data_IF_276874817719
#
_entry.id   IF_276874817719
#
_cell.length_a   1.000
_cell.length_b   1.000
_cell.length_c   1.000
_cell.angle_alpha   90.00
_cell.angle_beta   90.00
_cell.angle_gamma   90.00
#
_symmetry.space_group_name_H-M   'P 1'
#
loop_
_entity.id
_entity.type
_entity.pdbx_description
1 polymer ?
#
# COMPACT_ATOMS: atom_id res chain seq x y z
N UNK A 1 32.46 -17.13 4.24
CA UNK A 1 32.54 -16.25 2.76
C UNK A 1 33.50 -16.90 2.02
N UNK A 2 32.77 -17.35 0.84
CA UNK A 2 33.64 -18.03 -0.37
C UNK A 2 34.22 -17.09 -1.21
N UNK A 3 35.04 -16.92 -2.37
CA UNK A 3 35.54 -16.16 -3.33
C UNK A 3 34.53 -16.23 -4.12
N UNK A 4 33.14 -17.51 -4.36
CA UNK A 4 31.97 -17.59 -5.52
C UNK A 4 31.35 -16.74 -4.62
N UNK A 5 31.44 -16.60 -3.39
CA UNK A 5 29.70 -15.74 -3.44
C UNK A 5 30.16 -14.36 -3.01
N UNK A 6 31.28 -13.96 -2.99
CA UNK A 6 32.05 -12.19 -3.67
C UNK A 6 31.66 -11.75 -4.35
N UNK A 7 32.28 -13.13 -5.46
CA UNK A 7 31.92 -12.36 -7.27
C UNK A 7 30.47 -13.00 -7.25
N UNK A 8 29.66 -13.75 -7.30
CA UNK A 8 28.56 -13.71 -7.27
C UNK A 8 27.51 -12.88 -6.86
N UNK A 9 27.54 -12.19 -5.76
CA UNK A 9 27.16 -10.67 -5.10
C UNK A 9 27.36 -9.49 -6.19
N UNK A 10 28.80 -9.41 -6.28
CA UNK A 10 29.46 -8.47 -7.14
C UNK A 10 28.73 -8.24 -8.83
N UNK A 11 28.88 -9.55 -9.21
CA UNK A 11 28.12 -10.03 -10.79
C UNK A 11 26.24 -9.34 -10.60
N UNK A 12 25.48 -9.80 -9.89
CA UNK A 12 23.87 -9.65 -8.86
C UNK A 12 23.96 -8.03 -8.91
N UNK A 13 24.84 -7.44 -7.77
CA UNK A 13 25.01 -5.73 -7.58
C UNK A 13 25.17 -4.99 -9.26
N UNK A 14 25.81 -5.53 -9.87
CA UNK A 14 26.21 -4.66 -11.46
C UNK A 14 25.38 -5.13 -12.07
N UNK A 15 24.00 -6.00 -12.45
CA UNK A 15 23.09 -6.12 -12.70
C UNK A 15 21.94 -5.07 -12.34
N UNK A 16 21.81 -5.53 -10.75
CA UNK A 16 20.68 -4.65 -10.27
C UNK A 16 20.77 -2.85 -10.09
N UNK A 17 22.52 -2.82 -10.48
CA UNK A 17 22.65 -1.44 -10.00
C UNK A 17 22.07 -0.80 -11.80
N UNK A 18 22.22 -1.46 -12.75
CA UNK A 18 22.46 -1.28 -13.92
C UNK A 18 20.49 -1.02 -14.25
N UNK A 19 20.03 -2.32 -13.87
CA UNK A 19 18.81 -2.10 -14.09
C UNK A 19 18.00 -0.85 -12.90
N UNK A 20 18.18 -0.32 -11.83
CA UNK A 20 17.77 0.97 -11.19
C UNK A 20 18.37 1.87 -12.18
N UNK A 21 19.19 2.04 -12.52
CA UNK A 21 20.21 2.80 -13.67
C UNK A 21 18.62 3.30 -14.51
N UNK A 22 18.54 2.33 -15.22
CA UNK A 22 17.78 2.44 -16.72
C UNK A 22 16.49 3.21 -16.06
N UNK A 23 15.90 2.15 -14.67
CA UNK A 23 14.36 2.57 -14.31
C UNK A 23 14.37 3.74 -14.27
N UNK A 24 15.66 4.52 -13.33
CA UNK A 24 15.72 6.32 -12.48
C UNK A 24 15.54 6.91 -14.01
N UNK A 25 16.63 6.60 -15.45
CA UNK A 25 16.34 7.59 -16.47
C UNK A 25 15.20 7.24 -17.15
N UNK A 26 13.97 5.81 -17.29
CA UNK A 26 12.83 5.76 -18.11
C UNK A 26 12.04 6.58 -16.69
N UNK A 27 11.52 6.28 -15.90
CA UNK A 27 11.04 7.20 -14.55
C UNK A 27 11.50 8.80 -14.97
N UNK A 28 12.29 9.25 -15.12
CA UNK A 28 12.60 10.83 -15.53
C UNK A 28 12.26 11.03 -16.29
N UNK A 29 12.44 10.41 -17.80
CA UNK A 29 11.63 10.81 -19.07
C UNK A 29 10.39 10.80 -18.94
N UNK A 30 9.74 9.29 -18.23
CA UNK A 30 8.67 9.48 -18.08
C UNK A 30 8.01 10.86 -17.36
N UNK A 31 8.81 11.23 -16.23
CA UNK A 31 8.14 11.96 -15.60
C UNK A 31 8.18 13.54 -16.18
N UNK A 32 8.95 14.03 -16.94
CA UNK A 32 9.36 15.30 -17.95
C UNK A 32 8.17 15.12 -19.04
N UNK A 33 7.91 13.98 -19.64
CA UNK A 33 6.77 13.64 -20.63
C UNK A 33 5.60 14.16 -19.92
N UNK A 34 4.75 13.50 -18.77
CA UNK A 34 3.87 14.00 -18.40
C UNK A 34 4.05 15.35 -18.04
N UNK A 35 4.97 15.79 -17.41
CA UNK A 35 5.11 17.47 -17.00
C UNK A 35 4.25 18.30 -18.41
N UNK A 36 5.07 17.83 -19.99
CA UNK A 36 4.38 18.26 -21.08
C UNK A 36 2.93 18.02 -21.40
N UNK A 37 2.82 17.17 -20.70
CA UNK A 37 1.59 16.95 -21.13
C UNK A 37 0.50 17.76 -20.09
N UNK A 38 0.92 17.83 -19.15
CA UNK A 38 -0.34 18.43 -17.99
C UNK A 38 -0.05 19.78 -18.14
N UNK A 39 1.33 20.52 -18.63
CA UNK A 39 1.24 22.10 -18.86
C UNK A 39 0.46 22.91 -19.53
N UNK A 40 -0.59 22.19 -20.04
CA UNK A 40 -1.67 22.52 -20.21
C UNK A 40 -2.90 22.56 -19.56
N UNK A 41 -3.02 21.59 -18.40
CA UNK A 41 -3.80 21.10 -17.89
C UNK A 41 -4.78 22.17 -17.17
N UNK A 42 -6.26 22.21 -17.41
CA UNK A 42 -6.66 23.74 -16.09
C UNK A 42 -7.31 22.78 -14.73
N UNK A 43 -6.08 23.43 -13.70
CA UNK A 43 -6.36 22.38 -12.28
C UNK A 43 -4.90 23.13 -11.43
N UNK A 44 -4.79 23.13 -10.32
CA UNK A 44 -3.44 23.15 -9.93
C UNK A 44 -2.96 21.92 -9.61
N UNK A 45 -1.38 21.74 -9.72
CA UNK A 45 -0.48 20.23 -10.05
C UNK A 45 -1.46 20.09 -8.76
N UNK A 46 -1.52 20.47 -7.62
CA UNK A 46 -2.00 19.52 -6.49
C UNK A 46 -3.08 18.49 -6.33
N UNK A 47 -4.53 19.62 -6.45
CA UNK A 47 -5.31 18.52 -6.92
C UNK A 47 -5.36 17.62 -7.69
N UNK A 48 -4.76 17.96 -9.00
CA UNK A 48 -4.71 16.52 -10.20
C UNK A 48 -4.27 15.03 -9.32
N UNK A 49 -2.95 15.86 -8.33
CA UNK A 49 -2.27 14.70 -8.07
C UNK A 49 -2.66 13.98 -6.73
N UNK A 50 -3.50 14.75 -5.80
CA UNK A 50 -4.22 14.39 -4.90
C UNK A 50 -5.91 13.60 -5.43
N UNK A 51 -6.18 13.96 -6.88
CA UNK A 51 -7.37 13.46 -7.33
C UNK A 51 -6.90 11.81 -7.59
N UNK A 52 -5.57 11.79 -8.32
CA UNK A 52 -5.36 10.40 -8.68
C UNK A 52 -5.19 9.51 -7.80
N UNK A 53 -4.05 10.37 -6.35
CA UNK A 53 -4.06 9.73 -5.41
C UNK A 53 -4.92 8.77 -4.81
N UNK A 54 -6.67 9.92 -4.58
CA UNK A 54 -7.44 9.24 -3.83
C UNK A 54 -8.10 8.07 -4.86
N UNK A 55 -7.38 7.95 -5.86
CA UNK A 55 -8.24 6.32 -6.44
C UNK A 55 -8.08 5.35 -6.07
N UNK A 56 -6.45 5.56 -5.65
CA UNK A 56 -5.60 4.31 -4.93
C UNK A 56 -5.23 4.20 -3.37
N UNK A 57 -5.33 5.38 -2.73
CA UNK A 57 -5.21 5.47 -1.15
C UNK A 57 -6.21 4.59 -0.63
N UNK A 58 -7.66 4.73 -0.53
CA UNK A 58 -8.55 3.75 0.23
C UNK A 58 -8.42 2.42 -0.43
N UNK A 59 -8.53 2.08 -1.75
CA UNK A 59 -8.43 0.49 -2.01
C UNK A 59 -7.11 0.21 -1.12
N UNK A 60 -5.89 0.38 -1.43
CA UNK A 60 -4.36 0.23 -1.01
C UNK A 60 -4.77 0.04 0.95
N UNK A 61 -5.61 1.21 1.44
CA UNK A 61 -5.20 0.98 2.92
C UNK A 61 -6.71 -0.22 2.95
N UNK A 62 -7.37 -0.53 2.52
CA UNK A 62 -8.45 -1.55 2.36
C UNK A 62 -7.53 -3.13 2.42
N UNK A 63 -6.45 -3.11 1.59
CA UNK A 63 -5.86 -4.05 1.11
C UNK A 63 -5.28 -4.53 2.50
N UNK A 64 -4.04 -3.74 2.84
CA UNK A 64 -3.45 -3.70 4.21
C UNK A 64 -4.46 -4.39 5.65
N UNK A 65 -5.86 -3.58 5.80
CA UNK A 65 -6.83 -3.69 6.44
C UNK A 65 -7.23 -5.36 6.36
N UNK A 66 -7.38 -5.86 4.73
CA UNK A 66 -7.86 -7.23 5.28
C UNK A 66 -6.47 -8.02 5.52
N UNK A 67 -5.56 -8.24 5.16
CA UNK A 67 -4.48 -8.99 5.41
C UNK A 67 -3.87 -8.36 7.41
N UNK A 68 -4.21 -7.37 7.52
CA UNK A 68 -4.35 -7.47 9.56
C UNK A 68 -5.15 -8.12 9.53
N UNK A 69 -6.75 -7.25 9.62
CA UNK A 69 -7.84 -7.98 10.37
C UNK A 69 -8.23 -9.28 10.39
N UNK A 70 -8.39 -9.59 9.26
CA UNK A 70 -9.06 -11.05 8.57
C UNK A 70 -8.03 -11.92 8.34
N UNK A 71 -8.06 -13.09 9.32
CA UNK A 71 -7.34 -14.05 9.29
C UNK A 71 -7.46 -15.17 8.06
N UNK A 72 -6.54 -14.61 7.16
CA UNK A 72 -6.82 -15.85 5.92
C UNK A 72 -7.86 -15.68 5.24
N UNK A 73 -8.21 -13.96 4.31
CA UNK A 73 -8.42 -13.81 3.43
C UNK A 73 -6.94 -14.30 2.77
N UNK A 74 -7.12 -15.43 1.41
CA UNK A 74 -5.98 -15.81 1.03
C UNK A 74 -5.78 -14.82 -0.48
N UNK A 75 -4.29 -14.43 -1.05
CA UNK A 75 -3.75 -13.45 -1.63
C UNK A 75 -4.71 -13.12 -2.30
N UNK A 76 -5.21 -13.93 -3.41
CA UNK A 76 -6.18 -13.66 -4.13
C UNK A 76 -7.52 -12.53 -4.14
N UNK A 77 -8.23 -13.34 -2.82
CA UNK A 77 -9.54 -12.63 -2.53
C UNK A 77 -8.85 -11.43 -1.58
N UNK A 78 -7.33 -11.23 -1.30
CA UNK A 78 -7.28 -9.48 -1.05
C UNK A 78 -7.26 -8.59 -2.35
N UNK A 79 -6.39 -9.27 -3.16
CA UNK A 79 -6.12 -8.75 -4.31
C UNK A 79 -7.38 -8.24 -5.30
N UNK A 80 -8.19 -9.52 -5.37
CA UNK A 80 -9.27 -9.02 -5.74
C UNK A 80 -10.49 -7.97 -5.53
N UNK A 81 -10.17 -7.82 -4.16
CA UNK A 81 -10.84 -7.17 -2.87
C UNK A 81 -10.23 -5.16 -3.59
N UNK A 82 -8.90 -5.30 -3.29
CA UNK A 82 -8.38 -4.22 -4.06
C UNK A 82 -8.72 -3.65 -5.45
N UNK A 83 -8.76 -4.91 -6.47
CA UNK A 83 -9.24 -4.66 -7.85
C UNK A 83 -10.27 -3.87 -8.11
N UNK A 84 -11.60 -4.66 -6.92
CA UNK A 84 -12.42 -4.33 -6.90
C UNK A 84 -12.76 -2.84 -6.78
N UNK A 85 -12.40 -2.37 -5.35
CA UNK A 85 -12.27 -1.55 -4.49
C UNK A 85 -11.51 0.25 -5.63
N UNK A 86 -10.74 -0.45 -6.87
CA UNK A 86 -10.34 0.59 -8.00
C UNK A 86 -11.38 0.84 -8.82
N UNK A 87 -12.03 -0.41 -9.50
CA UNK A 87 -13.30 -0.21 -10.29
C UNK A 87 -14.47 0.66 -9.90
N UNK A 88 -14.60 0.23 -8.47
CA UNK A 88 -15.46 0.96 -7.81
C UNK A 88 -15.30 2.30 -7.46
N UNK A 89 -13.86 2.41 -7.40
CA UNK A 89 -13.58 4.30 -7.80
C UNK A 89 -13.58 4.75 -9.41
N UNK A 90 -13.55 3.79 -10.19
CA UNK A 90 -13.46 4.21 -11.46
C UNK A 90 -14.95 4.50 -12.03
N UNK A 91 -15.74 3.61 -11.09
CA UNK A 91 -17.05 3.64 -11.84
C UNK A 91 -18.06 4.85 -11.05
N UNK A 92 -17.66 5.23 -9.75
CA UNK A 92 -18.21 6.70 -9.26
C UNK A 92 -17.46 7.88 -9.92
N UNK A 93 -16.05 7.66 -10.50
CA UNK A 93 -15.59 9.05 -11.22
C UNK A 93 -16.39 9.26 -12.73
N UNK A 94 -16.61 7.97 -13.34
CA UNK A 94 -17.13 8.26 -14.72
C UNK A 94 -19.26 8.33 -14.37
N UNK A 95 -19.53 7.89 -13.33
CA UNK A 95 -20.98 7.80 -13.12
C UNK A 95 -21.75 9.05 -12.14
N UNK A 96 -20.68 9.81 -11.30
CA UNK A 96 -21.21 10.54 -10.18
C UNK A 96 -20.47 11.56 -10.20
N UNK A 97 -20.28 12.52 -11.46
CA UNK A 97 -19.09 13.58 -11.57
C UNK A 97 -19.59 14.34 -9.94
N UNK A 98 -20.25 14.78 -9.68
CA UNK A 98 -20.45 15.45 -8.22
C UNK A 98 -20.30 14.72 -7.38
N UNK A 99 -19.59 13.67 -7.14
CA UNK A 99 -18.48 13.52 -6.13
C UNK A 99 -17.45 13.90 -5.88
N UNK A 100 -16.89 14.78 -5.22
CA UNK A 100 -15.77 15.03 -4.90
C UNK A 100 -14.75 13.86 -4.45
N UNK A 101 -13.36 13.88 -4.71
CA UNK A 101 -12.28 12.86 -4.81
C UNK A 101 -12.44 12.83 -3.34
N UNK A 102 -12.24 13.78 -2.56
CA UNK A 102 -11.68 12.77 -1.33
C UNK A 102 -12.81 11.55 -0.79
N UNK A 103 -13.95 11.58 -1.20
CA UNK A 103 -14.57 10.30 -1.02
C UNK A 103 -14.19 9.39 -1.31
N UNK A 104 -13.25 9.53 -3.11
CA UNK A 104 -12.94 8.22 -3.31
C UNK A 104 -12.13 7.21 -2.52
N UNK A 105 -11.66 7.67 -1.38
CA UNK A 105 -10.96 7.09 -0.64
C UNK A 105 -11.23 6.36 0.21
N UNK A 106 -12.83 6.87 1.03
CA UNK A 106 -13.83 6.05 1.75
C UNK A 106 -14.40 5.44 1.23
N UNK A 107 -14.76 5.68 -0.09
CA UNK A 107 -15.63 4.68 -1.07
C UNK A 107 -14.69 3.35 -1.52
N UNK A 108 -13.49 3.43 -1.76
CA UNK A 108 -12.33 2.00 -2.44
C UNK A 108 -11.80 1.49 -1.16
N UNK A 109 -12.24 2.16 0.16
CA UNK A 109 -11.40 1.12 1.08
C UNK A 109 -12.92 0.82 1.72
N UNK A 110 -14.40 1.10 1.48
CA UNK A 110 -15.13 0.33 2.36
C UNK A 110 -15.64 -1.03 0.39
N UNK A 111 -15.24 -0.64 -0.52
CA UNK A 111 -15.47 -1.51 -1.47
C UNK A 111 -14.47 -2.37 -1.40
N UNK A 112 -13.20 -2.30 -1.32
CA UNK A 112 -12.05 -2.95 -1.10
C UNK A 112 -12.35 -4.43 -0.07
N UNK A 113 -12.95 -3.59 1.29
CA UNK A 113 -13.11 -4.82 2.82
C UNK A 113 -14.41 -5.42 2.01
N UNK A 114 -15.46 -4.99 1.82
CA UNK A 114 -16.87 -5.81 1.07
C UNK A 114 -16.34 -6.78 0.67
N UNK A 115 -15.52 -6.53 -0.71
CA UNK A 115 -15.66 -7.14 -1.83
C UNK A 115 -14.28 -8.34 -1.56
N UNK A 116 -13.12 -7.78 -0.65
CA UNK A 116 -12.01 -8.50 -0.59
C UNK A 116 -12.41 -9.79 1.12
N UNK A 117 -13.72 -9.31 1.60
CA UNK A 117 -14.34 -9.99 2.62
C UNK A 117 -15.39 -11.72 1.70
N UNK A 118 -15.79 -10.63 1.09
CA UNK A 118 -17.05 -11.96 0.46
C UNK A 118 -16.03 -12.61 -0.77
N UNK A 119 -15.36 -12.08 -1.35
CA UNK A 119 -13.61 -13.18 -1.77
C UNK A 119 -13.69 -14.28 -0.88
N UNK A 120 -13.32 -13.43 0.43
CA UNK A 120 -12.70 -14.76 1.09
C UNK A 120 -13.54 -15.29 1.42
N UNK A 121 -14.95 -15.64 1.30
CA UNK A 121 -15.44 -16.64 1.92
C UNK A 121 -15.72 -17.86 0.95
N UNK A 122 -15.45 -17.38 -0.22
CA UNK A 122 -16.06 -18.07 -1.65
C UNK A 122 -14.06 -18.91 -1.83
N UNK A 123 -13.41 -18.20 -1.78
CA UNK A 123 -12.04 -18.90 -2.14
C UNK A 123 -11.90 -19.31 -0.65
N UNK A 124 -11.03 -20.59 -1.11
CA UNK A 124 -10.08 -21.54 -0.30
C UNK A 124 -8.81 -20.29 1.03
N UNK A 125 -9.17 -20.48 1.91
CA UNK A 125 -8.37 -19.96 3.15
C UNK A 125 -6.79 -20.17 2.25
N UNK A 126 -5.77 -19.38 1.81
CA UNK A 126 -4.16 -19.69 1.96
C UNK A 126 -3.83 -20.75 2.95
N UNK A 127 -3.47 -21.62 2.24
CA UNK A 127 -2.65 -23.02 2.93
C UNK A 127 -1.67 -21.99 3.43
N UNK A 128 -1.01 -22.49 4.57
CA UNK A 128 0.12 -21.85 5.32
C UNK A 128 1.37 -22.83 4.50
N UNK A 129 2.05 -22.18 4.02
CA UNK A 129 3.05 -23.00 3.22
C UNK A 129 3.91 -23.67 4.01
N UNK A 130 4.01 -24.88 3.63
CA UNK A 130 4.51 -26.33 4.99
C UNK A 130 5.71 -25.84 5.05
N UNK A 131 6.68 -24.92 4.08
CA UNK A 131 7.82 -24.66 4.89
C UNK A 131 8.02 -23.64 6.01
N UNK A 132 6.95 -23.00 6.26
CA UNK A 132 5.77 -22.43 7.89
C UNK A 132 6.16 -23.54 8.63
N UNK A 133 5.26 -24.86 8.33
CA UNK A 133 5.14 -25.68 9.75
C UNK A 133 6.32 -26.80 10.24
N UNK A 134 7.50 -26.91 9.22
CA UNK A 134 8.88 -27.55 10.01
C UNK A 134 9.26 -26.41 10.64
N UNK A 135 9.34 -25.50 10.86
CA UNK A 135 9.34 -24.29 11.32
C UNK A 135 8.68 -24.24 13.07
N UNK A 136 7.62 -24.63 12.84
CA UNK A 136 6.99 -24.80 14.37
C UNK A 136 7.44 -25.94 15.29
N UNK A 137 7.92 -27.23 14.69
CA UNK A 137 8.22 -28.32 15.33
C UNK A 137 9.67 -27.86 15.81
N UNK A 138 10.45 -27.28 14.83
CA UNK A 138 11.87 -26.62 15.42
C UNK A 138 11.63 -25.53 16.56
N UNK A 139 11.14 -25.29 18.06
CA UNK A 139 10.62 -24.63 19.01
C UNK A 139 9.99 -23.30 18.62
N UNK A 140 8.70 -23.13 18.66
CA UNK A 140 7.68 -22.04 18.65
C UNK A 140 8.46 -21.25 19.63
N UNK A 141 9.14 -21.37 21.05
CA UNK A 141 10.55 -20.58 21.50
C UNK A 141 11.50 -19.90 20.68
N UNK A 142 11.98 -20.56 19.82
CA UNK A 142 12.90 -20.26 19.49
C UNK A 142 13.10 -19.48 18.03
N UNK A 143 12.02 -19.52 17.59
CA UNK A 143 11.71 -18.55 16.27
C UNK A 143 10.40 -17.85 16.43
N UNK A 144 9.52 -17.61 17.79
CA UNK A 144 8.56 -16.60 17.36
C UNK A 144 9.49 -15.09 17.75
N UNK A 145 9.89 -14.28 17.50
CA UNK A 145 10.38 -12.60 17.84
C UNK A 145 9.38 -12.96 18.95
N UNK A 146 9.54 -12.85 20.16
CA UNK A 146 9.15 -12.28 21.42
C UNK A 146 8.85 -10.62 21.17
N UNK A 147 7.44 -10.54 20.38
CA UNK A 147 7.20 -9.25 19.74
C UNK A 147 7.43 -8.07 21.25
N UNK A 148 7.75 -7.60 20.70
CA UNK A 148 8.14 -6.86 22.63
C UNK A 148 7.04 -5.10 22.24
N UNK A 149 6.72 -5.41 23.46
CA UNK A 149 5.49 -4.09 23.66
C UNK A 149 5.59 -2.62 22.99
N UNK A 150 6.30 -2.67 21.99
CA UNK A 150 6.61 -1.65 20.49
C UNK A 150 5.80 -1.72 19.61
N UNK A 151 4.94 -2.78 19.71
CA UNK A 151 3.16 -2.76 18.85
C UNK A 151 2.36 -1.79 19.41
N UNK A 152 2.10 -1.30 20.62
CA UNK A 152 1.18 -0.37 21.00
C UNK A 152 2.38 0.89 20.85
N UNK A 153 3.67 0.94 20.74
CA UNK A 153 4.23 1.99 20.50
C UNK A 153 4.02 2.64 18.73
N UNK A 154 3.79 1.78 17.92
CA UNK A 154 3.24 2.08 16.50
C UNK A 154 1.76 2.49 16.41
N UNK A 155 1.08 1.94 17.06
CA UNK A 155 -0.31 2.53 17.49
C UNK A 155 -0.48 4.06 18.65
N UNK A 156 0.44 3.51 18.74
CA UNK A 156 0.68 5.22 19.91
C UNK A 156 1.22 6.25 19.24
N UNK A 157 2.57 6.17 18.16
CA UNK A 157 3.33 7.05 17.38
C UNK A 157 2.14 7.37 16.09
N UNK A 158 1.32 6.55 15.58
CA UNK A 158 0.23 7.41 14.87
C UNK A 158 -0.56 7.59 15.35
N UNK A 159 -1.23 7.52 16.82
CA UNK A 159 -2.09 8.48 17.53
C UNK A 159 -1.76 9.60 18.09
N UNK A 160 -0.15 9.79 18.04
CA UNK A 160 0.30 10.78 18.42
C UNK A 160 0.65 12.22 16.59
N UNK A 161 1.16 11.28 16.37
CA UNK A 161 1.00 12.12 14.94
C UNK A 161 -0.78 12.68 14.69
N UNK A 162 -1.24 11.65 14.57
CA UNK A 162 -2.60 12.50 14.24
C UNK A 162 -3.25 13.56 15.35
N UNK A 163 -2.79 13.29 16.66
CA UNK A 163 -2.92 14.11 17.32
C UNK A 163 -2.18 15.76 17.85
N UNK A 164 -1.24 15.85 17.27
CA UNK A 164 -0.27 16.58 16.93
C UNK A 164 -0.61 17.45 15.48
N UNK A 165 -0.66 16.41 14.52
CA UNK A 165 -1.47 17.27 13.58
C UNK A 165 -3.07 17.68 13.65
N UNK A 166 -3.64 17.68 14.30
CA UNK A 166 -4.99 17.91 14.97
C UNK A 166 -4.84 19.75 15.92
N UNK A 167 -3.88 19.26 16.68
CA UNK A 167 -3.72 20.38 17.49
C UNK A 167 -2.74 21.58 16.89
N UNK A 168 -1.78 21.24 16.12
CA UNK A 168 -0.46 21.88 15.72
C UNK A 168 -1.19 23.57 14.57
N UNK A 169 -3.16 23.13 13.88
CA UNK A 169 -3.33 24.83 13.59
C UNK A 169 -3.92 25.66 14.59
N UNK A 170 -4.47 24.99 16.36
CA UNK A 170 -4.24 25.85 17.52
C UNK A 170 -3.22 26.22 18.25
N UNK A 171 -1.88 25.24 17.92
CA UNK A 171 -0.88 25.61 18.41
C UNK A 171 0.00 26.87 17.57
N UNK A 172 -0.04 27.09 16.08
CA UNK A 172 1.04 27.26 15.10
C UNK A 172 -0.12 28.94 14.81
N UNK A 173 -2.12 28.84 14.07
CA UNK A 173 -2.68 29.28 14.36
C UNK A 173 -3.06 30.87 15.12
N UNK A 174 -2.24 30.61 16.56
CA UNK A 174 -1.46 32.55 16.74
C UNK A 174 -1.71 33.17 16.35
N UNK A 175 -2.61 33.93 15.78
CA UNK A 175 -3.19 35.52 15.05
C UNK A 175 -4.55 35.37 14.78
#
# INVERSE_FOLDING_TARGET
VTLRDVLGRRAADARTLRAARWLTFAWGGLSTGAAFLFARASGTVIETVNQVGSLFYGPILGLFLLGILLRGPGSAAALGGFAAGLAVNAGVWRLAPGVSWMWWNAIGLVGTLAAGSALSRVTAPAQPKPELLWRRGAGAAAVLPRVPASRWALVASFAVIVLLALLAPKVLGGN
#
